data_IF_393555257462
#
_entry.id   IF_393555257462
#
_cell.length_a   1.000
_cell.length_b   1.000
_cell.length_c   1.000
_cell.angle_alpha   90.00
_cell.angle_beta   90.00
_cell.angle_gamma   90.00
#
_symmetry.space_group_name_H-M   'P 1'
#
loop_
_entity.id
_entity.type
_entity.pdbx_description
1 polymer ?
#
# COMPACT_ATOMS: atom_id res chain seq x y z
N UNK A 1 1.68 9.21 14.29
CA UNK A 1 0.75 7.68 13.88
C UNK A 1 1.84 6.99 15.57
N UNK A 2 1.50 6.49 16.36
CA UNK A 2 1.68 5.46 17.12
C UNK A 2 2.16 4.45 17.07
N UNK A 3 3.34 3.13 17.47
CA UNK A 3 3.33 2.26 17.02
C UNK A 3 3.88 1.10 18.39
N UNK A 4 2.75 0.20 18.73
CA UNK A 4 3.02 -0.40 19.72
C UNK A 4 3.66 -1.79 19.49
N UNK A 5 4.19 -3.00 20.41
CA UNK A 5 4.46 -3.75 20.72
C UNK A 5 3.16 -4.93 19.66
N UNK A 6 2.29 -4.50 19.94
CA UNK A 6 0.81 -5.07 19.44
C UNK A 6 -0.05 -4.77 18.86
N UNK A 7 -0.18 -3.44 18.96
CA UNK A 7 -0.95 -1.99 18.27
C UNK A 7 -0.36 -1.34 17.43
N UNK A 8 -0.95 -0.77 16.47
CA UNK A 8 -0.72 0.79 15.89
C UNK A 8 -2.03 2.02 16.67
N UNK A 9 -1.86 2.91 16.51
CA UNK A 9 -2.73 4.12 16.80
C UNK A 9 -2.48 5.18 15.79
N UNK A 10 -3.21 5.65 14.87
CA UNK A 10 -3.10 6.58 14.20
C UNK A 10 -4.50 7.92 14.78
N UNK A 11 -3.87 8.97 15.27
CA UNK A 11 -4.00 10.28 15.65
C UNK A 11 -3.55 11.24 15.22
N UNK A 12 -4.55 12.03 15.51
CA UNK A 12 -4.11 13.77 15.46
C UNK A 12 -4.20 14.63 16.20
N UNK A 13 -3.59 15.76 16.63
CA UNK A 13 -3.91 16.67 17.92
C UNK A 13 -2.25 17.06 18.14
N UNK A 14 -2.41 17.95 19.06
CA UNK A 14 -1.47 18.22 20.01
C UNK A 14 -0.81 17.38 21.18
N UNK A 15 0.62 17.61 20.95
CA UNK A 15 1.26 16.80 22.49
C UNK A 15 0.19 17.05 23.76
N UNK A 16 0.08 15.42 24.52
CA UNK A 16 -1.04 15.44 25.57
C UNK A 16 -2.27 15.81 25.02
N UNK A 17 -2.65 16.08 23.86
CA UNK A 17 -4.54 15.95 23.40
C UNK A 17 -4.34 15.64 21.73
N UNK A 18 -4.41 14.61 22.06
CA UNK A 18 -4.54 13.49 20.86
C UNK A 18 -5.83 12.58 20.58
N UNK A 19 -6.66 13.22 19.34
CA UNK A 19 -8.00 12.11 18.99
C UNK A 19 -7.53 11.39 18.50
N UNK A 20 -7.97 10.19 18.83
CA UNK A 20 -7.59 8.71 18.33
C UNK A 20 -8.53 8.63 16.99
N UNK A 21 -8.07 8.26 15.68
CA UNK A 21 -9.23 8.21 14.91
C UNK A 21 -8.86 6.71 14.19
N UNK A 22 -7.92 5.93 14.33
CA UNK A 22 -7.77 4.51 14.71
C UNK A 22 -6.81 3.81 15.51
N UNK A 23 -7.83 2.35 16.03
CA UNK A 23 -7.02 1.37 16.37
C UNK A 23 -6.58 0.12 15.57
N UNK A 24 -5.60 -0.36 15.11
CA UNK A 24 -5.36 -1.27 14.15
C UNK A 24 -4.21 -2.40 15.08
N UNK A 25 -4.79 -3.52 15.47
CA UNK A 25 -3.91 -4.61 15.90
C UNK A 25 -3.00 -5.38 14.84
N UNK A 26 -1.67 -5.43 15.11
CA UNK A 26 -0.75 -5.65 14.45
C UNK A 26 -0.88 -7.08 13.74
N UNK A 27 -1.69 -8.03 14.57
CA UNK A 27 -1.77 -9.58 14.55
C UNK A 27 -2.86 -9.31 12.69
N UNK A 28 -3.37 -8.55 12.45
CA UNK A 28 -4.20 -8.54 11.80
C UNK A 28 -3.93 -7.15 10.66
N UNK A 29 -2.90 -7.04 10.78
CA UNK A 29 -1.82 -6.20 9.57
C UNK A 29 -1.11 -6.98 8.83
N UNK A 30 -0.83 -6.09 7.59
CA UNK A 30 -0.10 -6.74 6.61
C UNK A 30 0.59 -5.49 6.10
N UNK A 31 1.78 -5.63 5.49
CA UNK A 31 2.67 -4.20 4.80
C UNK A 31 3.11 -4.99 3.64
N UNK A 32 2.58 -3.83 3.00
CA UNK A 32 3.04 -3.84 1.12
C UNK A 32 4.06 -2.76 0.50
N UNK A 33 4.78 -2.59 0.50
CA UNK A 33 6.01 -1.78 -0.24
C UNK A 33 5.40 -1.29 -1.43
N UNK A 34 4.98 0.06 -1.60
CA UNK A 34 3.98 0.29 -2.72
C UNK A 34 5.51 1.13 -3.74
N UNK A 35 5.73 0.99 -4.84
CA UNK A 35 6.55 1.56 -6.04
C UNK A 35 6.04 2.77 -6.07
N UNK A 36 7.03 3.53 -6.15
CA UNK A 36 7.02 5.74 -6.18
C UNK A 36 5.87 5.77 -7.64
N UNK A 37 4.81 6.42 -7.05
CA UNK A 37 4.00 7.00 -8.42
C UNK A 37 3.52 8.80 -7.95
N UNK A 38 2.94 8.88 -9.13
CA UNK A 38 2.10 10.40 -8.92
C UNK A 38 1.92 10.91 -8.13
N UNK A 39 1.23 9.51 -7.44
CA UNK A 39 -0.05 10.02 -6.12
C UNK A 39 0.70 10.13 -4.51
N UNK A 40 2.07 9.12 -4.33
CA UNK A 40 2.74 8.55 -3.41
C UNK A 40 4.04 8.90 -3.84
N UNK A 41 5.05 9.04 -3.43
CA UNK A 41 6.67 9.08 -3.24
C UNK A 41 6.59 8.22 -1.56
N UNK A 42 7.72 7.60 -1.99
CA UNK A 42 8.11 6.78 -0.61
C UNK A 42 7.25 6.26 0.15
N UNK A 43 5.94 5.44 -0.15
CA UNK A 43 5.00 5.16 0.48
C UNK A 43 4.64 3.62 0.29
N UNK A 44 4.19 3.36 1.94
CA UNK A 44 3.89 1.95 1.91
C UNK A 44 2.36 1.55 1.97
N UNK A 45 1.35 0.71 1.84
CA UNK A 45 0.32 -0.04 2.01
C UNK A 45 0.06 -0.55 3.56
N UNK A 46 -0.32 -0.53 4.30
CA UNK A 46 -1.17 -1.03 5.48
C UNK A 46 -2.61 -1.57 5.06
N UNK A 47 -2.62 -3.06 4.59
CA UNK A 47 -3.69 -3.64 4.59
C UNK A 47 -4.35 -4.42 5.88
N UNK A 48 -5.57 -3.85 6.35
CA UNK A 48 -6.02 -4.97 7.83
C UNK A 48 -7.69 -5.31 7.19
N UNK A 49 -8.16 -6.05 8.22
CA UNK A 49 -9.44 -6.36 8.20
C UNK A 49 -10.51 -4.45 7.64
N UNK A 50 -10.37 -3.46 8.95
CA UNK A 50 -11.41 -2.57 8.35
C UNK A 50 -11.49 -2.17 7.08
N UNK A 51 -10.30 -1.41 6.56
CA UNK A 51 -9.82 -0.41 5.86
C UNK A 51 -8.38 -0.38 5.33
N UNK A 52 -7.55 -0.58 4.30
CA UNK A 52 -6.27 -0.53 4.22
C UNK A 52 -6.13 1.15 3.80
N UNK A 53 -4.88 1.78 4.07
CA UNK A 53 -3.76 2.82 4.10
C UNK A 53 -2.94 3.19 3.53
N UNK A 54 -2.85 4.55 2.93
CA UNK A 54 -1.54 4.12 2.22
C UNK A 54 -0.48 5.34 3.42
N UNK A 55 0.71 4.96 3.57
CA UNK A 55 1.21 5.52 4.93
C UNK A 55 3.29 6.46 3.40
N UNK A 56 2.69 7.43 3.07
CA UNK A 56 3.96 8.43 2.58
C UNK A 56 4.87 9.11 3.78
N UNK A 57 6.26 9.29 3.30
CA UNK A 57 7.35 9.48 3.82
C UNK A 57 8.12 10.37 3.17
N UNK A 58 8.73 11.63 4.24
CA UNK A 58 9.52 12.56 3.44
C UNK A 58 10.88 12.22 2.94
N UNK A 59 10.81 10.81 3.12
CA UNK A 59 12.44 10.23 2.36
C UNK A 59 12.13 8.68 2.23
N UNK A 60 13.24 8.46 0.52
CA UNK A 60 13.36 6.60 0.85
C UNK A 60 13.44 6.25 2.38
N UNK A 61 15.10 7.20 2.46
CA UNK A 61 15.19 6.00 3.99
C UNK A 61 14.31 6.38 4.78
N UNK A 62 13.77 7.00 5.08
CA UNK A 62 12.78 7.02 6.37
C UNK A 62 11.80 5.50 6.55
N UNK A 63 11.18 6.15 5.02
CA UNK A 63 10.12 4.57 4.20
C UNK A 63 10.64 3.48 4.79
N UNK A 64 11.90 2.78 4.01
CA UNK A 64 12.61 2.10 4.52
C UNK A 64 12.96 1.32 6.43
N UNK A 65 13.12 2.41 6.81
CA UNK A 65 13.45 2.29 8.43
C UNK A 65 12.08 1.72 8.88
N UNK A 66 11.16 2.89 8.33
CA UNK A 66 9.74 2.47 9.49
C UNK A 66 9.27 1.21 8.58
N UNK A 67 9.50 0.61 6.95
CA UNK A 67 8.68 -0.55 6.60
C UNK A 67 9.57 -1.48 7.40
N UNK A 68 10.53 -1.68 7.61
CA UNK A 68 11.19 -3.02 8.18
C UNK A 68 11.06 -3.12 9.85
N UNK A 69 10.49 -1.62 11.02
CA UNK A 69 10.02 -1.58 12.14
C UNK A 69 9.02 -2.17 12.25
N UNK A 70 8.25 -1.70 11.42
CA UNK A 70 6.31 -2.40 11.36
C UNK A 70 6.40 -3.41 11.08
N UNK A 71 7.01 -3.77 9.79
CA UNK A 71 7.37 -5.27 9.08
C UNK A 71 7.57 -6.41 10.39
N UNK A 72 8.54 -6.01 11.00
CA UNK A 72 9.22 -6.67 12.18
C UNK A 72 8.29 -6.81 13.23
N UNK A 73 7.70 -5.58 13.47
CA UNK A 73 6.47 -5.68 14.73
C UNK A 73 5.51 -7.04 14.55
N UNK A 74 4.89 -6.33 13.19
CA UNK A 74 4.03 -7.10 12.71
C UNK A 74 4.24 -9.07 12.61
N UNK A 75 5.33 -9.21 12.09
CA UNK A 75 5.63 -10.51 12.15
C UNK A 75 5.81 -11.35 13.87
N UNK A 76 6.35 -10.49 14.38
CA UNK A 76 7.00 -11.16 16.05
C UNK A 76 5.26 -10.76 16.72
N UNK A 77 4.22 -10.22 16.74
CA UNK A 77 3.29 -10.05 17.61
C UNK A 77 2.39 -11.33 16.87
N UNK A 78 2.38 -11.69 15.51
CA UNK A 78 1.86 -12.69 14.37
C UNK A 78 2.14 -14.25 14.86
N UNK A 79 3.64 -14.19 15.28
CA UNK A 79 4.24 -15.24 15.68
C UNK A 79 3.93 -15.82 17.12
N UNK A 80 3.79 -14.34 18.01
CA UNK A 80 2.98 -14.60 19.45
C UNK A 80 1.89 -15.31 19.46
N UNK A 81 0.89 -14.48 18.74
CA UNK A 81 -0.62 -14.72 18.47
C UNK A 81 -0.62 -16.36 17.98
N UNK A 82 0.35 -16.76 17.76
CA UNK A 82 0.61 -18.35 16.17
C UNK A 82 0.19 -19.15 16.94
N UNK A 83 1.67 -18.89 18.65
CA UNK A 83 2.06 -19.55 19.54
C UNK A 83 1.21 -19.91 20.11
N UNK A 84 0.38 -18.92 21.01
CA UNK A 84 -0.95 -18.86 22.00
C UNK A 84 -1.97 -19.67 21.35
N UNK A 85 -2.17 -19.49 19.91
CA UNK A 85 -3.35 -20.28 19.56
C UNK A 85 -2.88 -22.24 19.72
N UNK A 86 -1.83 -22.10 19.27
CA UNK A 86 -1.20 -23.52 19.26
C UNK A 86 -1.22 -24.07 21.20
N UNK A 87 -0.84 -23.12 21.53
CA UNK A 87 -0.79 -23.58 23.16
C UNK A 87 -2.60 -23.63 23.74
N UNK A 88 -2.76 -22.99 23.51
CA UNK A 88 -4.43 -23.17 23.36
C UNK A 88 -5.32 -24.56 23.12
N UNK A 89 -4.77 -25.11 21.87
CA UNK A 89 -5.39 -26.45 21.48
C UNK A 89 -4.34 -27.60 22.08
N UNK A 90 -3.59 -27.42 22.31
CA UNK A 90 -2.47 -28.34 22.98
C UNK A 90 -3.45 -28.72 24.30
N UNK A 91 -3.99 -27.98 24.87
CA UNK A 91 -5.01 -28.13 26.13
C UNK A 91 -6.29 -28.80 26.31
N UNK A 92 -6.69 -29.64 27.02
CA UNK A 92 -7.64 -30.91 26.80
C UNK A 92 -9.20 -30.23 27.20
N UNK A 93 -9.21 -28.81 27.41
CA UNK A 93 -10.42 -28.06 27.56
C UNK A 93 -11.04 -27.52 26.65
N UNK A 94 -12.17 -28.40 26.26
CA UNK A 94 -12.81 -27.96 24.98
C UNK A 94 -13.35 -26.38 24.52
N UNK A 95 -13.78 -25.81 26.04
CA UNK A 95 -13.99 -24.04 25.24
C UNK A 95 -12.53 -23.22 25.65
N UNK A 96 -11.34 -23.81 25.27
CA UNK A 96 -10.20 -23.15 24.96
C UNK A 96 -10.01 -23.55 23.67
N UNK A 97 -10.31 -24.89 23.15
CA UNK A 97 -9.85 -25.70 21.95
C UNK A 97 -10.86 -24.50 21.27
N UNK A 98 -12.54 -24.42 21.49
CA UNK A 98 -13.31 -23.31 20.55
C UNK A 98 -12.91 -22.17 20.87
N UNK A 99 -12.55 -21.80 21.59
CA UNK A 99 -12.07 -19.82 21.97
C UNK A 99 -10.59 -20.25 20.54
N UNK A 100 -10.07 -21.17 20.51
CA UNK A 100 -8.71 -20.99 19.56
C UNK A 100 -9.03 -21.07 17.89
N UNK A 101 -10.55 -21.81 18.02
CA UNK A 101 -10.89 -21.68 16.69
C UNK A 101 -11.52 -20.83 15.91
N UNK A 102 -12.02 -19.81 17.18
CA UNK A 102 -12.53 -18.13 16.95
C UNK A 102 -11.29 -17.43 16.47
N UNK A 103 -9.91 -17.76 16.57
CA UNK A 103 -9.23 -16.87 15.91
C UNK A 103 -8.41 -17.42 14.66
N UNK A 104 -8.75 -18.70 13.79
CA UNK A 104 -8.80 -19.66 12.86
C UNK A 104 -9.42 -18.73 11.66
N UNK A 105 -10.72 -17.82 11.87
CA UNK A 105 -10.91 -17.00 10.58
C UNK A 105 -10.15 -16.10 10.17
N UNK A 106 -9.46 -15.16 10.85
CA UNK A 106 -8.48 -14.65 10.89
C UNK A 106 -6.65 -15.17 10.08
N UNK A 107 -6.63 -16.13 10.52
CA UNK A 107 -5.50 -17.34 9.71
C UNK A 107 -5.69 -17.66 8.27
N UNK A 108 -7.24 -17.89 8.32
CA UNK A 108 -7.60 -18.38 6.24
C UNK A 108 -7.45 -16.93 5.65
N UNK A 109 -7.49 -15.84 6.17
CA UNK A 109 -7.44 -14.65 5.57
C UNK A 109 -5.87 -14.42 5.17
N UNK A 110 -5.17 -14.75 6.23
CA UNK A 110 -3.86 -14.69 6.59
C UNK A 110 -3.56 -15.05 5.76
N UNK A 111 -3.68 -16.46 5.40
CA UNK A 111 -2.54 -17.47 4.58
C UNK A 111 -2.93 -17.10 3.22
N UNK A 112 -4.36 -16.79 2.69
CA UNK A 112 -4.46 -16.94 1.56
C UNK A 112 -4.25 -15.63 0.83
N UNK A 113 -3.74 -14.54 1.75
CA UNK A 113 -3.09 -13.25 1.56
C UNK A 113 -1.71 -13.10 1.67
N UNK A 114 -0.80 -13.83 2.46
CA UNK A 114 0.25 -13.67 2.95
C UNK A 114 0.69 -15.42 3.08
N UNK A 115 0.49 -16.07 2.94
CA UNK A 115 0.69 -17.42 2.43
C UNK A 115 1.35 -17.76 1.26
N UNK A 116 2.51 -17.67 0.74
CA UNK A 116 3.48 -18.71 0.38
C UNK A 116 3.16 -18.67 -1.26
N UNK A 117 3.40 -18.12 -2.08
CA UNK A 117 3.26 -18.06 -3.71
C UNK A 117 4.18 -16.84 -3.81
N UNK A 118 5.68 -16.61 -3.16
CA UNK A 118 6.63 -15.86 -4.08
C UNK A 118 7.28 -16.79 -5.70
N UNK A 119 6.65 -17.29 -6.12
CA UNK A 119 6.31 -17.08 -7.47
C UNK A 119 5.32 -15.84 -7.70
N UNK A 120 6.00 -15.02 -8.06
CA UNK A 120 5.83 -13.68 -8.11
C UNK A 120 5.91 -14.23 -9.52
N UNK A 121 4.89 -14.79 -10.36
CA UNK A 121 4.55 -14.22 -11.76
C UNK A 121 3.73 -12.61 -12.21
N UNK A 122 4.68 -12.22 -13.01
CA UNK A 122 4.34 -10.95 -12.59
C UNK A 122 2.60 -10.41 -13.50
N UNK A 123 1.61 -11.07 -12.16
CA UNK A 123 0.42 -11.21 -12.54
C UNK A 123 -0.10 -9.63 -12.66
N UNK A 124 0.81 -8.65 -12.14
CA UNK A 124 0.54 -6.76 -12.34
C UNK A 124 0.87 -6.62 -13.30
N UNK A 125 1.36 -7.46 -14.60
CA UNK A 125 1.47 -7.08 -15.69
C UNK A 125 0.47 -6.77 -16.63
N UNK A 126 -1.06 -7.45 -16.35
CA UNK A 126 -1.81 -7.67 -17.27
C UNK A 126 -2.88 -6.85 -17.03
N UNK A 127 -2.85 -5.75 -16.56
CA UNK A 127 -4.07 -4.94 -15.97
C UNK A 127 -3.76 -3.46 -16.76
N UNK A 128 -4.35 -2.09 -17.22
CA UNK A 128 -3.90 -1.01 -17.39
C UNK A 128 -3.49 -0.15 -16.36
N UNK A 129 -2.56 0.02 -15.89
CA UNK A 129 -1.96 0.86 -14.57
C UNK A 129 -3.24 2.35 -14.01
N UNK A 130 -3.71 2.61 -15.11
CA UNK A 130 -4.93 3.91 -14.83
C UNK A 130 -6.11 3.07 -14.34
N UNK A 131 -6.84 2.09 -15.31
CA UNK A 131 -8.07 2.48 -15.32
C UNK A 131 -8.60 0.62 -14.39
N UNK A 132 -7.12 -0.04 -14.70
CA UNK A 132 -7.43 -1.78 -13.85
C UNK A 132 -8.05 -2.41 -14.95
N UNK A 133 -8.15 -2.37 -15.96
CA UNK A 133 -8.59 -3.13 -16.78
C UNK A 133 -7.78 -3.96 -17.26
N UNK A 134 -8.22 -5.49 -17.54
CA UNK A 134 -7.43 -6.63 -17.89
C UNK A 134 -6.75 -5.78 -19.37
N UNK A 135 -5.79 -6.46 -19.70
CA UNK A 135 -5.36 -6.51 -21.30
C UNK A 135 -5.84 -7.82 -21.65
N UNK A 136 -6.96 -7.57 -22.87
CA UNK A 136 -7.29 -9.07 -23.47
C UNK A 136 -5.70 -9.35 -23.97
N UNK A 137 -5.16 -10.52 -23.67
CA UNK A 137 -3.80 -11.00 -24.22
C UNK A 137 -3.55 -11.68 -26.00
N UNK A 138 -4.66 -11.69 -26.64
CA UNK A 138 -4.46 -10.99 -27.97
C UNK A 138 -5.00 -9.73 -28.82
N UNK A 139 -5.10 -8.74 -28.34
CA UNK A 139 -5.49 -7.90 -29.16
C UNK A 139 -5.41 -6.39 -28.65
N UNK A 140 -4.79 -6.26 -27.15
CA UNK A 140 -4.44 -5.10 -26.63
C UNK A 140 -3.00 -4.75 -26.71
N UNK A 141 -2.31 -3.93 -27.39
CA UNK A 141 -0.87 -4.03 -27.42
C UNK A 141 -0.92 -2.49 -26.77
N UNK A 142 0.26 -2.61 -25.02
CA UNK A 142 0.52 -1.58 -24.27
C UNK A 142 0.97 -0.26 -24.71
N UNK A 143 0.95 0.31 -24.33
CA UNK A 143 1.73 1.76 -24.89
C UNK A 143 2.40 1.74 -23.68
N UNK A 144 3.61 2.51 -23.91
CA UNK A 144 4.84 3.39 -22.80
C UNK A 144 4.32 4.26 -23.01
N UNK A 145 4.27 5.11 -21.51
CA UNK A 145 4.29 6.58 -21.51
C UNK A 145 5.53 7.34 -21.32
N UNK A 146 5.89 8.23 -22.53
CA UNK A 146 6.90 8.82 -22.67
C UNK A 146 7.54 9.71 -21.26
N UNK A 147 6.44 9.95 -20.45
CA UNK A 147 6.65 11.38 -19.12
C UNK A 147 6.94 10.07 -18.05
N UNK A 148 6.33 9.02 -17.52
CA UNK A 148 6.20 8.36 -16.63
C UNK A 148 7.37 6.96 -17.27
N UNK A 149 7.52 6.62 -18.17
CA UNK A 149 8.39 4.98 -18.97
C UNK A 149 7.12 4.00 -18.52
N UNK A 150 6.04 4.32 -18.16
CA UNK A 150 4.88 2.69 -17.66
C UNK A 150 4.61 2.78 -19.18
N UNK A 151 4.90 1.10 -19.14
CA UNK A 151 4.35 0.29 -20.34
C UNK A 151 2.71 -0.32 -20.09
N UNK A 152 2.66 -0.37 -18.80
CA UNK A 152 1.09 -1.25 -19.10
C UNK A 152 0.15 -0.14 -18.69
N UNK A 153 -0.09 1.10 -20.06
CA UNK A 153 -1.42 1.84 -20.07
C UNK A 153 -2.43 0.98 -21.29
N UNK A 154 -3.50 1.28 -21.29
CA UNK A 154 -4.32 0.71 -22.75
C UNK A 154 -4.38 1.96 -23.26
N UNK A 155 -4.77 1.74 -24.84
CA UNK A 155 -5.29 2.65 -25.54
C UNK A 155 -6.34 4.28 -24.91
N UNK A 156 -6.67 3.47 -24.06
CA UNK A 156 -8.19 4.43 -23.71
C UNK A 156 -7.77 5.69 -22.85
N UNK A 157 -6.78 4.58 -21.37
CA UNK A 157 -6.16 5.91 -21.09
C UNK A 157 -4.44 6.69 -21.73
N UNK A 158 -4.44 6.49 -22.54
CA UNK A 158 -3.47 6.78 -23.91
C UNK A 158 -4.03 7.90 -24.69
N UNK A 159 -4.79 8.81 -24.38
CA UNK A 159 -5.39 9.56 -25.29
C UNK A 159 -5.08 11.15 -25.19
N UNK A 160 -4.36 11.71 -24.10
CA UNK A 160 -3.73 13.13 -23.52
C UNK A 160 -2.34 13.51 -24.63
N UNK A 161 -2.60 14.48 -25.58
CA UNK A 161 -1.64 15.21 -26.30
C UNK A 161 -1.14 16.24 -25.67
N UNK A 162 0.52 16.69 -25.82
CA UNK A 162 0.84 17.38 -24.93
C UNK A 162 1.98 17.74 -25.71
N UNK A 163 2.68 18.87 -25.74
CA UNK A 163 3.92 19.34 -26.52
C UNK A 163 4.78 19.04 -25.81
N UNK A 164 6.05 18.49 -25.89
CA UNK A 164 7.30 18.24 -24.77
C UNK A 164 8.44 18.74 -25.96
N UNK A 165 9.34 19.53 -25.55
CA UNK A 165 9.91 19.63 -26.21
C UNK A 165 10.30 20.10 -27.77
N UNK A 166 9.30 21.05 -27.78
CA UNK A 166 8.44 21.70 -29.08
C UNK A 166 8.05 20.02 -30.15
N UNK A 167 7.95 18.84 -29.54
CA UNK A 167 6.79 18.25 -30.04
C UNK A 167 5.91 17.74 -29.47
N UNK A 168 4.25 17.49 -30.79
CA UNK A 168 3.48 16.87 -30.13
C UNK A 168 3.71 14.91 -29.28
N UNK A 169 3.59 15.03 -28.22
CA UNK A 169 3.60 13.56 -28.10
C UNK A 169 2.18 13.31 -27.23
N UNK A 170 2.07 12.04 -27.34
CA UNK A 170 0.23 11.12 -26.76
C UNK A 170 1.08 10.62 -25.44
N UNK A 171 0.62 10.87 -24.30
CA UNK A 171 1.18 10.58 -23.04
C UNK A 171 -0.61 9.96 -22.41
N UNK A 172 -0.16 9.27 -21.20
CA UNK A 172 -1.39 8.52 -20.68
C UNK A 172 -2.32 9.56 -19.58
N UNK A 173 -3.41 9.36 -19.23
CA UNK A 173 -3.90 10.54 -18.80
C UNK A 173 -3.43 11.03 -17.46
N UNK A 174 -2.93 10.42 -16.78
CA UNK A 174 -2.60 10.58 -15.32
C UNK A 174 -1.30 11.66 -15.76
N UNK A 175 -0.63 11.60 -16.86
CA UNK A 175 -0.04 12.54 -17.26
C UNK A 175 0.57 13.91 -17.86
N UNK A 176 -1.05 14.28 -18.46
CA UNK A 176 -1.49 15.38 -18.97
C UNK A 176 -1.21 16.29 -18.56
N UNK A 177 -2.04 16.95 -17.14
CA UNK A 177 -1.77 17.65 -16.48
C UNK A 177 -0.01 18.11 -15.97
N UNK A 178 0.59 17.09 -16.13
CA UNK A 178 1.94 17.28 -15.73
C UNK A 178 3.37 17.86 -16.72
N UNK A 179 2.36 16.66 -17.77
CA UNK A 179 3.61 17.33 -18.96
C UNK A 179 2.94 18.71 -20.02
N UNK A 180 1.62 19.40 -19.46
CA UNK A 180 1.26 20.23 -20.13
C UNK A 180 1.21 21.73 -19.39
N UNK A 181 2.15 21.22 -18.29
CA UNK A 181 2.44 22.56 -17.31
C UNK A 181 1.43 23.33 -16.34
N UNK A 182 0.61 22.53 -16.73
CA UNK A 182 -0.80 22.45 -15.24
C UNK A 182 -0.78 22.50 -14.00
N UNK A 183 0.06 21.46 -13.86
CA UNK A 183 0.83 20.98 -12.96
C UNK A 183 2.09 21.62 -12.31
N UNK A 184 1.92 22.45 -11.71
CA UNK A 184 3.75 23.03 -11.20
C UNK A 184 4.30 21.89 -10.12
N UNK A 185 5.43 20.83 -10.30
CA UNK A 185 5.55 20.03 -9.71
C UNK A 185 6.23 20.56 -8.22
N UNK A 186 6.13 21.58 -7.95
CA UNK A 186 6.68 22.67 -7.03
C UNK A 186 5.51 23.07 -5.93
N UNK A 187 4.20 23.09 -6.61
CA UNK A 187 3.07 22.98 -5.43
C UNK A 187 2.60 21.49 -5.16
N UNK A 188 2.99 20.66 -5.27
CA UNK A 188 2.80 19.31 -4.64
C UNK A 188 3.58 19.21 -3.26
N UNK A 189 4.66 19.78 -2.90
CA UNK A 189 5.38 20.44 -1.86
C UNK A 189 4.91 21.31 -1.28
N UNK A 190 3.84 22.46 -1.54
CA UNK A 190 3.69 23.31 -0.79
C UNK A 190 2.19 23.00 -0.11
N UNK A 191 1.60 22.07 -0.33
CA UNK A 191 -0.10 21.45 0.05
C UNK A 191 0.43 21.02 1.84
N UNK A 192 1.89 20.36 2.12
CA UNK A 192 2.46 19.80 3.18
C UNK A 192 3.68 20.48 3.70
N UNK A 193 4.05 21.46 3.11
CA UNK A 193 5.17 22.71 4.30
C UNK A 193 4.40 23.59 5.12
N UNK A 194 3.15 23.68 4.57
CA UNK A 194 2.35 24.87 5.78
C UNK A 194 2.03 24.66 7.15
N UNK A 195 2.17 23.40 7.45
CA UNK A 195 1.96 23.31 8.79
C UNK A 195 2.94 22.56 9.69
N UNK A 196 4.36 22.70 9.30
CA UNK A 196 5.27 23.12 10.56
C UNK A 196 6.11 24.08 10.30
N UNK A 197 5.73 24.76 10.92
CA UNK A 197 6.59 26.05 11.39
C UNK A 197 5.44 26.41 12.62
#
# INVERSE_FOLDING_TARGET
MFVFNDMMLFASGKPGKYKIHRILYLALCSLEDLLDCRNYQHAFRISCSQKPFIVSFPSAYIKRICFQKIAAAILSHQSAVAQLIAEMRADNDPDLIKEAERFLPFKRVFIERFGVNQKKKNLYNDHCKLCCKQFQTLIKRRRTCPVCNDTNICRDCFNGKVNIDGSSKTVCDGCVDIASGKICVEDWCLIYNSQFL
#
